data_IF_990087122789
#
_entry.id   IF_990087122789
#
_cell.length_a   1.000
_cell.length_b   1.000
_cell.length_c   1.000
_cell.angle_alpha   90.00
_cell.angle_beta   90.00
_cell.angle_gamma   90.00
#
_symmetry.space_group_name_H-M   'P 1'
#
loop_
_entity.id
_entity.type
_entity.pdbx_description
1 polymer ?
#
# COMPACT_ATOMS: atom_id res chain seq x y z
N UNK A 1 -49.11 4.25 -20.05
CA UNK A 1 -48.40 5.15 -19.49
C UNK A 1 -47.81 5.12 -18.32
N UNK A 2 -46.78 4.31 -19.02
CA UNK A 2 -45.39 3.81 -17.75
C UNK A 2 -44.40 5.00 -17.35
N UNK A 3 -44.55 5.43 -15.95
CA UNK A 3 -43.68 6.85 -15.64
C UNK A 3 -42.61 6.08 -15.67
N UNK A 4 -41.05 6.41 -15.90
CA UNK A 4 -39.52 5.51 -15.68
C UNK A 4 -39.71 5.93 -14.13
N UNK A 5 -38.66 4.78 -13.95
CA UNK A 5 -38.02 5.03 -12.33
C UNK A 5 -36.71 5.75 -12.56
N UNK A 6 -36.54 6.38 -11.14
CA UNK A 6 -35.07 7.16 -10.84
C UNK A 6 -34.05 6.23 -10.75
N UNK A 7 -33.10 6.63 -11.88
CA UNK A 7 -31.69 5.98 -11.88
C UNK A 7 -30.82 6.46 -9.97
N UNK A 8 -30.75 5.48 -9.78
CA UNK A 8 -30.11 6.33 -8.71
C UNK A 8 -28.66 6.28 -8.83
N UNK A 9 -27.96 7.62 -8.55
CA UNK A 9 -26.60 7.69 -8.81
C UNK A 9 -25.82 6.60 -7.48
N UNK A 10 -24.23 5.75 -8.06
CA UNK A 10 -23.54 4.95 -7.47
C UNK A 10 -22.91 6.34 -6.55
N UNK A 11 -23.28 6.59 -4.68
CA UNK A 11 -22.10 7.02 -4.02
C UNK A 11 -21.29 6.07 -3.98
N UNK A 12 -20.09 6.93 -4.63
CA UNK A 12 -18.96 6.13 -4.15
C UNK A 12 -18.23 6.48 -2.69
N UNK A 13 -18.66 5.91 -1.85
CA UNK A 13 -18.08 6.35 -0.63
C UNK A 13 -16.53 6.13 -1.13
N UNK A 14 -15.52 6.74 -0.67
CA UNK A 14 -13.98 6.27 -0.96
C UNK A 14 -14.32 5.68 0.60
N UNK A 15 -13.47 5.06 1.26
CA UNK A 15 -13.30 4.38 2.31
C UNK A 15 -12.04 5.56 3.24
N UNK A 16 -12.39 6.24 3.77
CA UNK A 16 -11.60 7.10 4.58
C UNK A 16 -10.71 6.05 5.69
N UNK A 17 -9.68 6.07 5.57
CA UNK A 17 -8.95 4.98 6.55
C UNK A 17 -8.77 6.31 7.24
N UNK A 18 -9.21 6.16 8.50
CA UNK A 18 -8.72 7.89 9.67
C UNK A 18 -7.28 6.88 10.15
N UNK A 19 -6.79 7.83 10.41
CA UNK A 19 -5.03 7.67 10.78
C UNK A 19 -5.34 7.52 12.45
N UNK A 20 -5.46 6.17 12.47
CA UNK A 20 -5.61 5.84 13.50
C UNK A 20 -4.11 5.31 14.28
N UNK A 21 -3.93 6.09 15.45
CA UNK A 21 -2.93 5.55 15.96
C UNK A 21 -3.55 4.56 17.30
N UNK A 22 -3.62 3.51 16.81
CA UNK A 22 -4.02 2.16 17.69
C UNK A 22 -3.02 1.63 18.38
N UNK A 23 -2.92 1.72 19.79
CA UNK A 23 -1.82 0.46 20.69
C UNK A 23 -2.89 -0.98 20.39
N UNK A 24 -1.29 -1.61 20.38
CA UNK A 24 -1.92 -2.63 20.43
C UNK A 24 -1.06 -3.52 20.91
N UNK A 25 -1.88 -4.92 21.43
CA UNK A 25 -1.30 -5.50 22.82
C UNK A 25 0.33 -6.15 23.23
N UNK A 26 0.97 -6.39 21.45
CA UNK A 26 2.12 -6.50 21.06
C UNK A 26 3.24 -4.68 21.64
N UNK A 27 2.96 -3.58 22.36
CA UNK A 27 3.57 -2.89 22.37
C UNK A 27 4.46 -1.95 21.24
N UNK A 28 3.47 -1.43 20.27
CA UNK A 28 3.79 -1.43 18.62
C UNK A 28 2.59 0.23 18.48
N UNK A 29 3.02 0.61 18.20
CA UNK A 29 1.89 1.83 17.45
C UNK A 29 2.37 1.59 15.83
N UNK A 30 0.75 1.89 15.08
CA UNK A 30 0.56 1.87 13.90
C UNK A 30 0.01 3.00 13.26
N UNK A 31 0.74 3.44 12.48
CA UNK A 31 0.48 4.28 11.40
C UNK A 31 -0.33 3.86 10.08
N UNK A 32 -1.37 4.09 9.26
CA UNK A 32 -1.76 4.43 8.10
C UNK A 32 -1.53 5.48 7.64
N UNK A 33 -1.40 5.78 6.44
CA UNK A 33 -1.15 7.18 5.81
C UNK A 33 -1.05 7.03 4.57
N UNK A 34 -1.15 8.30 3.28
CA UNK A 34 -1.14 8.59 2.22
C UNK A 34 0.48 9.19 2.03
N UNK A 35 1.06 8.74 0.81
CA UNK A 35 2.51 9.36 0.88
C UNK A 35 3.24 9.44 -0.39
N UNK A 36 4.08 9.65 -1.02
CA UNK A 36 4.91 9.71 -2.09
C UNK A 36 6.00 8.98 -1.71
N UNK A 37 6.65 8.66 -2.75
CA UNK A 37 8.41 7.92 -3.20
C UNK A 37 8.88 8.41 -1.85
N UNK A 38 9.36 10.05 -1.71
CA UNK A 38 10.16 10.78 -0.99
C UNK A 38 10.29 10.20 0.43
N UNK A 39 8.22 9.85 0.77
CA UNK A 39 7.92 9.81 1.84
C UNK A 39 8.83 8.06 2.61
N UNK A 40 8.20 7.72 1.46
CA UNK A 40 8.73 6.17 1.49
C UNK A 40 10.34 5.66 1.46
N UNK A 41 11.15 7.04 1.09
CA UNK A 41 12.70 6.67 1.68
C UNK A 41 12.57 7.05 2.70
N UNK A 42 12.45 8.40 3.10
CA UNK A 42 12.34 8.69 4.68
C UNK A 42 12.18 7.65 5.37
N UNK A 43 11.51 7.11 5.15
CA UNK A 43 10.80 5.81 6.32
C UNK A 43 12.37 4.90 6.14
N UNK A 44 12.54 4.62 5.28
CA UNK A 44 13.75 3.27 5.06
C UNK A 44 15.01 3.94 5.26
N UNK A 45 15.14 5.34 5.46
CA UNK A 45 16.40 5.85 6.03
C UNK A 45 16.28 5.87 7.40
N UNK A 46 15.03 5.91 8.11
CA UNK A 46 14.95 6.12 9.36
C UNK A 46 14.28 4.42 10.17
N UNK A 47 15.31 3.61 9.24
CA UNK A 47 14.71 2.11 9.48
C UNK A 47 13.83 1.50 9.80
N UNK A 48 12.70 2.39 9.26
CA UNK A 48 11.19 1.91 9.68
C UNK A 48 10.86 1.60 7.77
N UNK A 49 10.68 0.31 7.68
CA UNK A 49 10.37 0.08 6.10
C UNK A 49 8.56 -0.59 6.24
N UNK A 50 8.32 0.52 5.12
CA UNK A 50 7.17 1.22 5.12
C UNK A 50 6.05 -0.22 4.31
N UNK A 51 4.65 -1.11 4.82
CA UNK A 51 3.77 -1.55 3.93
C UNK A 51 3.09 -0.76 3.41
N UNK A 52 3.69 -0.72 2.29
CA UNK A 52 2.84 -0.64 1.16
C UNK A 52 1.59 -1.45 0.32
N UNK A 53 0.15 -0.91 0.23
CA UNK A 53 -0.96 -1.26 -0.25
C UNK A 53 -0.92 -1.49 -1.69
N UNK A 54 -0.88 -1.94 -2.33
CA UNK A 54 -0.65 -2.53 -4.05
C UNK A 54 -2.10 -2.96 -4.65
N UNK A 55 -2.44 -2.78 -5.68
CA UNK A 55 -2.94 -3.83 -6.69
C UNK A 55 -1.93 -4.60 -7.36
N UNK A 56 -2.30 -5.66 -7.10
CA UNK A 56 -1.24 -7.09 -8.07
C UNK A 56 -1.37 -7.23 -9.31
N UNK A 57 -2.20 -6.58 -9.54
CA UNK A 57 -3.07 -6.68 -11.35
C UNK A 57 -1.89 -5.50 -12.11
N UNK A 58 -1.02 -5.07 -11.48
CA UNK A 58 -0.12 -4.35 -12.02
C UNK A 58 1.62 -4.83 -12.07
N UNK A 59 1.55 -5.90 -11.24
CA UNK A 59 3.06 -6.29 -11.04
C UNK A 59 3.21 -7.43 -11.71
N UNK A 60 4.50 -7.83 -12.51
CA UNK A 60 4.73 -8.60 -13.47
C UNK A 60 5.03 -9.82 -13.04
N UNK A 61 5.22 -10.38 -11.73
CA UNK A 61 5.80 -11.16 -11.14
C UNK A 61 4.15 -11.80 -10.54
N UNK A 62 3.47 -11.07 -10.43
CA UNK A 62 1.78 -11.78 -10.01
C UNK A 62 0.52 -12.10 -11.14
N UNK A 63 -0.12 -12.63 -10.98
CA UNK A 63 -0.86 -13.53 -12.23
C UNK A 63 -2.27 -12.97 -12.40
N UNK A 64 -2.89 -12.35 -11.33
CA UNK A 64 -4.06 -12.26 -10.51
C UNK A 64 -4.30 -10.85 -9.95
N UNK A 65 -5.02 -10.01 -10.38
CA UNK A 65 -5.57 -8.55 -9.67
C UNK A 65 -6.04 -8.75 -8.29
N UNK A 66 -5.29 -8.35 -7.53
CA UNK A 66 -5.90 -8.12 -6.41
C UNK A 66 -5.56 -7.34 -5.05
N UNK A 67 -5.71 -6.23 -4.50
CA UNK A 67 -5.42 -5.59 -3.50
C UNK A 67 -4.84 -6.32 -2.30
N UNK A 68 -2.92 -6.21 -2.08
CA UNK A 68 -2.45 -6.97 -1.46
C UNK A 68 -1.44 -5.96 -1.18
N UNK A 69 -0.72 -6.60 0.23
CA UNK A 69 0.19 -5.83 1.25
C UNK A 69 1.46 -6.14 0.88
N UNK A 70 2.35 -5.12 0.72
CA UNK A 70 3.83 -5.72 0.37
C UNK A 70 5.22 -4.56 1.22
N UNK A 71 6.30 -5.27 2.09
CA UNK A 71 6.76 -4.72 2.90
C UNK A 71 8.14 -4.12 1.82
N UNK A 72 8.35 -3.06 1.96
CA UNK A 72 9.57 -2.03 1.41
C UNK A 72 10.39 -2.47 1.98
N UNK A 73 11.87 -2.89 1.28
CA UNK A 73 12.70 -3.25 2.30
C UNK A 73 14.44 -2.07 1.53
N UNK A 74 13.69 -1.75 0.54
CA UNK A 74 14.87 -0.61 -0.30
C UNK A 74 14.25 -0.23 -1.89
N UNK A 75 14.90 0.87 -1.96
CA UNK A 75 14.27 1.35 -3.32
C UNK A 75 15.98 2.37 -3.83
N UNK A 76 16.60 1.31 -4.73
CA UNK A 76 17.73 1.85 -5.29
C UNK A 76 17.54 1.52 -6.98
N UNK A 77 18.52 2.47 -7.70
CA UNK A 77 18.50 1.62 -8.95
C UNK A 77 17.71 1.89 -10.00
N UNK A 78 16.50 2.67 -9.70
CA UNK A 78 15.36 2.52 -10.20
C UNK A 78 14.43 1.55 -10.31
N UNK A 79 15.09 0.58 -9.39
CA UNK A 79 14.08 -0.46 -8.40
C UNK A 79 13.41 -0.10 -7.02
N UNK A 80 11.87 -0.73 -6.65
CA UNK A 80 11.53 -1.05 -5.15
C UNK A 80 11.82 -2.39 -4.99
N UNK A 81 12.81 -2.87 -3.75
CA UNK A 81 12.60 -4.18 -3.51
C UNK A 81 11.58 -4.19 -2.24
N UNK A 82 10.63 -5.14 -2.44
CA UNK A 82 9.74 -5.56 -1.66
C UNK A 82 9.74 -7.20 -1.29
N UNK A 83 9.08 -7.64 0.28
CA UNK A 83 9.22 -8.54 0.89
C UNK A 83 7.93 -8.89 0.43
N UNK A 84 7.34 -9.67 -0.03
CA UNK A 84 6.32 -10.32 -0.40
C UNK A 84 5.39 -11.88 0.31
N UNK A 85 4.47 -11.46 1.11
CA UNK A 85 3.80 -12.76 2.05
C UNK A 85 3.64 -13.71 1.44
N UNK A 86 3.35 -13.29 -0.07
CA UNK A 86 2.82 -14.62 -0.58
C UNK A 86 3.74 -15.62 -1.53
N UNK A 87 5.01 -15.09 -1.30
CA UNK A 87 6.44 -15.65 -1.94
C UNK A 87 7.31 -15.88 -0.93
N UNK A 88 7.48 -17.01 -0.93
CA UNK A 88 9.15 -17.22 -0.07
C UNK A 88 10.36 -16.76 -0.73
N UNK A 89 10.28 -16.51 -1.77
CA UNK A 89 11.43 -15.91 -2.35
C UNK A 89 11.44 -14.49 -2.28
N UNK A 90 12.46 -13.99 -1.68
CA UNK A 90 12.28 -12.60 -1.27
C UNK A 90 14.19 -11.66 -1.58
N UNK A 91 13.98 -10.56 -1.76
CA UNK A 91 13.19 -9.46 -2.06
C UNK A 91 12.47 -9.30 -3.50
N UNK A 92 11.11 -9.28 -3.81
CA UNK A 92 11.11 -9.13 -5.55
C UNK A 92 11.14 -7.81 -5.95
N UNK A 93 11.91 -7.74 -6.85
CA UNK A 93 12.47 -6.79 -7.54
C UNK A 93 11.48 -6.05 -8.46
N UNK A 94 11.03 -5.02 -8.57
CA UNK A 94 10.16 -4.05 -9.32
C UNK A 94 10.39 -3.36 -9.89
N UNK A 95 10.43 -2.51 -11.10
CA UNK A 95 10.53 -1.16 -11.58
C UNK A 95 9.64 0.07 -10.32
N UNK A 96 10.21 1.28 -10.51
CA UNK A 96 9.44 1.94 -9.79
C UNK A 96 8.08 2.68 -10.54
N UNK A 97 8.33 2.61 -11.86
CA UNK A 97 7.26 2.36 -12.69
C UNK A 97 5.95 1.31 -12.28
N UNK A 98 6.48 0.08 -12.12
CA UNK A 98 5.36 -0.49 -12.01
C UNK A 98 4.87 -0.57 -10.14
N UNK A 99 5.84 -0.32 -9.41
CA UNK A 99 5.10 0.19 -8.17
C UNK A 99 4.29 1.15 -8.16
N UNK A 100 5.04 2.42 -8.92
CA UNK A 100 3.89 3.28 -8.19
C UNK A 100 2.52 3.28 -9.11
N UNK A 101 2.40 2.39 -10.34
CA UNK A 101 0.91 2.31 -10.96
C UNK A 101 0.42 1.14 -9.27
N UNK A 102 0.89 0.48 -8.98
CA UNK A 102 0.22 -0.87 -8.49
C UNK A 102 -0.60 0.09 -7.28
N UNK A 103 0.55 1.28 -6.57
CA UNK A 103 0.46 2.18 -5.43
C UNK A 103 -1.03 2.88 -5.23
N UNK A 104 -0.50 3.31 -6.78
CA UNK A 104 -1.34 4.67 -7.00
C UNK A 104 -3.14 3.96 -7.11
N UNK A 105 -3.32 2.50 -7.62
CA UNK A 105 -4.52 2.16 -7.88
C UNK A 105 -5.22 1.93 -5.98
N UNK A 106 -4.13 1.80 -5.24
CA UNK A 106 -4.63 1.75 -3.76
C UNK A 106 -4.32 3.18 -3.11
N UNK A 107 -4.12 4.36 -3.87
CA UNK A 107 -4.63 5.51 -3.35
C UNK A 107 -3.29 6.03 -2.21
N UNK A 108 -2.28 5.16 -2.92
CA UNK A 108 -0.48 5.57 -2.57
C UNK A 108 -0.39 5.26 -0.79
N UNK A 109 -1.42 4.56 -0.30
CA UNK A 109 -1.55 4.17 1.08
C UNK A 109 -0.39 3.42 1.51
N UNK A 110 0.32 3.61 2.73
CA UNK A 110 1.34 2.98 3.32
C UNK A 110 0.89 3.06 5.19
N UNK A 111 1.38 1.31 5.29
CA UNK A 111 1.38 1.25 6.98
C UNK A 111 2.91 1.48 7.33
N UNK A 112 3.03 1.94 8.69
CA UNK A 112 4.67 1.95 9.38
C UNK A 112 3.77 1.09 10.79
N UNK A 113 4.98 0.78 11.52
CA UNK A 113 4.93 -0.19 12.95
C UNK A 113 6.34 0.07 13.24
N UNK A 114 6.07 1.29 14.32
CA UNK A 114 6.73 1.41 15.44
C UNK A 114 7.29 1.09 17.12
N UNK A 115 7.98 0.80 17.65
CA UNK A 115 8.08 0.15 18.89
C UNK A 115 7.46 1.40 20.12
N UNK A 116 6.42 0.95 20.37
CA UNK A 116 6.04 2.30 22.02
C UNK A 116 7.77 2.35 22.79
N UNK A 117 7.83 3.65 22.30
CA UNK A 117 8.71 4.48 24.11
C UNK A 117 8.76 3.47 25.94
#
# INVERSE_FOLDING_TARGET
MSSPIPVGQPQGIAPTIPQTNQEFALGVKVLVAKGDLETLCSCLARELPPIAFVNTGQLSYWNEATGHAVVIVGIENNQVLVNDPAFPEAPQEISIDEFMLAWMDMDQFYGLIEKED
#
